data_IF_906170263731
#
_entry.id   IF_906170263731
#
_cell.length_a   1.000
_cell.length_b   1.000
_cell.length_c   1.000
_cell.angle_alpha   90.00
_cell.angle_beta   90.00
_cell.angle_gamma   90.00
#
_symmetry.space_group_name_H-M   'P 1'
#
loop_
_entity.id
_entity.type
_entity.pdbx_description
1 polymer ?
#
# COMPACT_ATOMS: atom_id res chain seq x y z
N UNK A 1 -5.29 -21.79 -0.52
CA UNK A 1 -6.11 -22.51 -1.16
C UNK A 1 -7.52 -23.55 -0.18
N UNK A 2 -8.25 -22.63 -0.05
CA UNK A 2 -9.55 -23.60 0.43
C UNK A 2 -9.35 -25.21 -0.69
N UNK A 3 -9.51 -26.27 0.48
CA UNK A 3 -10.08 -27.74 0.21
C UNK A 3 -10.67 -27.67 -1.38
N UNK A 4 -11.35 -27.11 -1.30
CA UNK A 4 -12.59 -26.90 -2.78
C UNK A 4 -11.73 -26.30 -3.99
N UNK A 5 -10.64 -25.72 -3.85
CA UNK A 5 -9.86 -25.56 -4.94
C UNK A 5 -10.10 -23.92 -5.49
N UNK A 6 -10.29 -23.23 -6.66
CA UNK A 6 -10.84 -21.57 -6.98
C UNK A 6 -11.42 -21.66 -6.52
N UNK A 7 -11.90 -20.52 -5.65
CA UNK A 7 -13.29 -19.57 -5.51
C UNK A 7 -13.48 -18.38 -6.25
N UNK A 8 -14.82 -18.20 -6.38
CA UNK A 8 -14.79 -16.66 -7.05
C UNK A 8 -15.03 -15.44 -5.98
N UNK A 9 -14.44 -14.56 -6.04
CA UNK A 9 -14.58 -13.10 -5.57
C UNK A 9 -15.13 -12.43 -5.93
N UNK A 10 -16.77 -11.99 -5.32
CA UNK A 10 -18.12 -11.11 -5.60
C UNK A 10 -17.68 -9.75 -5.32
N UNK A 11 -16.32 -9.11 -4.21
CA UNK A 11 -16.16 -8.31 -4.09
C UNK A 11 -15.06 -8.15 -4.11
N UNK A 12 -14.03 -7.70 -5.13
CA UNK A 12 -12.69 -7.51 -5.16
C UNK A 12 -11.98 -6.22 -4.32
N UNK A 13 -12.89 -5.53 -3.79
CA UNK A 13 -12.25 -4.16 -3.20
C UNK A 13 -12.54 -4.32 -1.90
N UNK A 14 -12.97 -5.80 -1.21
CA UNK A 14 -12.73 -6.16 -0.09
C UNK A 14 -10.99 -6.90 0.80
N UNK A 15 -10.40 -7.06 -0.64
CA UNK A 15 -9.44 -7.92 -0.43
C UNK A 15 -8.07 -5.95 0.41
N UNK A 16 -8.74 -4.88 -0.07
CA UNK A 16 -8.02 -3.68 0.96
C UNK A 16 -8.57 -3.02 1.75
N UNK A 17 -10.08 -4.10 2.18
CA UNK A 17 -10.37 -3.58 3.84
C UNK A 17 -10.31 -4.55 4.48
N UNK A 18 -9.17 -4.43 5.25
CA UNK A 18 -8.37 -5.79 5.96
C UNK A 18 -9.57 -5.50 7.00
N UNK A 19 -10.15 -6.64 7.61
CA UNK A 19 -11.03 -7.02 9.20
C UNK A 19 -9.82 -6.70 10.31
N UNK A 20 -9.35 -5.99 10.31
CA UNK A 20 -7.83 -6.19 11.16
C UNK A 20 -7.69 -4.73 11.97
N UNK A 21 -8.73 -3.95 11.78
CA UNK A 21 -8.77 -2.77 12.49
C UNK A 21 -10.02 -2.85 13.26
N UNK A 22 -10.58 -2.89 14.05
CA UNK A 22 -11.76 -3.17 14.93
C UNK A 22 -11.44 -2.48 16.36
N UNK A 23 -10.03 -2.39 16.08
CA UNK A 23 -9.57 -1.64 17.33
C UNK A 23 -8.94 -0.19 17.34
N UNK A 24 -8.76 0.42 15.89
CA UNK A 24 -8.21 1.46 15.48
C UNK A 24 -8.85 2.11 14.38
N UNK A 25 -9.30 3.59 14.93
CA UNK A 25 -10.11 4.00 14.01
C UNK A 25 -9.93 4.68 12.99
N UNK A 26 -8.33 5.02 12.81
CA UNK A 26 -8.00 5.65 11.82
C UNK A 26 -6.57 4.92 11.00
N UNK A 27 -6.51 4.10 9.88
CA UNK A 27 -5.59 3.76 9.40
C UNK A 27 -5.12 5.43 8.49
N UNK A 28 -3.69 5.76 8.87
CA UNK A 28 -2.90 6.85 8.63
C UNK A 28 -1.69 6.41 7.95
N UNK A 29 -1.54 6.69 6.72
CA UNK A 29 -0.42 6.52 5.61
C UNK A 29 -0.05 5.03 4.88
N UNK A 30 -1.19 5.15 4.43
CA UNK A 30 -2.21 4.18 3.56
C UNK A 30 -2.66 4.87 1.93
N UNK A 31 -2.42 4.34 1.15
CA UNK A 31 -2.50 4.90 -0.52
C UNK A 31 -2.70 3.99 -1.34
N UNK A 32 -4.19 3.63 -1.75
CA UNK A 32 -4.50 2.97 -2.67
C UNK A 32 -4.08 3.28 -4.37
N UNK A 33 -3.20 3.06 -4.99
CA UNK A 33 -2.90 3.05 -6.32
C UNK A 33 -3.03 2.17 -7.63
N UNK A 34 -3.59 2.74 -8.86
CA UNK A 34 -3.46 1.60 -9.83
C UNK A 34 -1.62 2.24 -10.43
N UNK A 35 -1.22 0.79 -10.91
CA UNK A 35 0.09 1.19 -11.38
C UNK A 35 -0.10 0.33 -12.63
N UNK A 36 0.48 1.10 -13.70
CA UNK A 36 0.60 0.36 -15.43
C UNK A 36 2.12 -0.62 -15.26
N UNK A 37 1.95 -1.59 -15.82
CA UNK A 37 3.36 -2.15 -15.98
C UNK A 37 2.77 -2.93 -17.76
N UNK A 38 3.20 -2.43 -18.53
CA UNK A 38 2.54 -2.37 -20.03
C UNK A 38 1.61 -2.36 -20.11
N UNK A 39 0.80 -3.01 -20.60
CA UNK A 39 -0.55 -3.05 -20.85
C UNK A 39 -1.40 -3.78 -19.44
N UNK A 40 -0.94 -4.23 -18.54
CA UNK A 40 -1.31 -4.34 -17.15
C UNK A 40 -1.53 -3.78 -16.60
N UNK A 41 -3.02 -3.70 -15.86
CA UNK A 41 -2.85 -2.70 -14.85
C UNK A 41 -3.01 -3.24 -13.22
N UNK A 42 -2.31 -2.52 -12.05
CA UNK A 42 -1.99 -3.36 -11.15
C UNK A 42 -2.92 -2.58 -10.13
N UNK A 43 -3.31 -3.06 -8.87
CA UNK A 43 -3.86 -1.95 -7.91
C UNK A 43 -2.79 -2.81 -7.04
N UNK A 44 -1.84 -1.39 -5.88
CA UNK A 44 -1.47 -1.69 -5.29
C UNK A 44 -1.23 -0.77 -4.04
N UNK A 45 -1.02 -0.84 -2.59
CA UNK A 45 -1.18 -0.42 -1.61
C UNK A 45 0.16 -0.02 -1.25
N UNK A 46 0.37 1.80 -1.18
CA UNK A 46 1.49 2.22 -1.13
C UNK A 46 1.35 2.68 0.67
N UNK A 47 2.47 2.49 1.42
CA UNK A 47 2.45 2.64 2.91
C UNK A 47 3.65 3.94 3.31
N UNK A 48 3.29 4.56 4.04
CA UNK A 48 4.01 5.55 4.27
C UNK A 48 4.47 5.70 6.44
N UNK A 49 5.32 5.62 6.95
CA UNK A 49 5.59 6.25 7.89
C UNK A 49 6.42 7.16 8.85
N UNK A 50 5.80 8.42 8.83
CA UNK A 50 6.73 9.86 8.95
C UNK A 50 6.52 9.59 10.82
N UNK A 51 7.43 9.64 11.43
CA UNK A 51 7.75 9.79 12.75
C UNK A 51 8.85 10.73 12.83
N UNK A 52 8.46 11.64 14.24
CA UNK A 52 9.08 13.05 14.52
C UNK A 52 10.31 12.18 15.39
N UNK A 53 11.82 12.89 15.16
CA UNK A 53 13.04 12.94 15.92
C UNK A 53 13.60 12.03 15.60
N UNK A 54 13.77 10.95 14.53
CA UNK A 54 15.27 10.26 14.11
C UNK A 54 15.53 10.67 13.31
N UNK A 55 17.46 10.47 13.47
CA UNK A 55 18.07 10.87 12.70
C UNK A 55 17.85 10.24 11.68
N UNK A 56 17.47 11.27 10.66
CA UNK A 56 17.50 10.85 9.10
C UNK A 56 17.75 9.71 8.14
N UNK A 57 17.13 8.65 8.48
CA UNK A 57 17.20 7.39 8.10
C UNK A 57 15.83 7.06 7.09
N UNK A 58 15.90 7.79 6.27
CA UNK A 58 15.18 7.17 4.89
C UNK A 58 15.43 6.51 3.96
N UNK A 59 14.00 5.18 4.38
CA UNK A 59 13.91 3.96 3.82
C UNK A 59 12.68 3.84 2.90
N UNK A 60 13.43 3.51 1.65
CA UNK A 60 12.48 3.22 0.64
C UNK A 60 12.49 1.85 -0.10
N UNK A 61 11.26 1.24 -0.08
CA UNK A 61 11.02 0.00 -0.91
C UNK A 61 10.60 -0.11 -1.80
N UNK A 62 10.78 -0.94 -2.85
CA UNK A 62 9.72 -0.69 -4.37
C UNK A 62 9.69 0.92 -5.22
N UNK A 63 10.37 1.61 -4.90
CA UNK A 63 10.67 2.96 -5.73
C UNK A 63 11.90 3.20 -5.64
N UNK A 64 12.47 4.13 -6.43
CA UNK A 64 13.66 4.60 -6.45
C UNK A 64 13.78 5.54 -5.23
N UNK A 65 14.38 6.22 -4.85
CA UNK A 65 14.86 6.56 -3.38
C UNK A 65 14.37 7.91 -4.10
N UNK A 66 15.29 8.46 -5.43
CA UNK A 66 15.36 10.22 -6.02
C UNK A 66 13.95 10.50 -6.22
N UNK A 67 13.40 9.30 -6.21
CA UNK A 67 11.57 10.08 -6.80
C UNK A 67 10.70 10.36 -5.52
N UNK A 68 11.14 9.60 -4.42
CA UNK A 68 10.89 9.82 -2.99
C UNK A 68 11.17 10.92 -2.39
N UNK A 69 12.54 11.39 -2.89
CA UNK A 69 13.17 12.79 -2.22
C UNK A 69 12.14 13.72 -2.88
N UNK A 70 12.23 13.56 -4.53
CA UNK A 70 11.23 14.61 -4.77
C UNK A 70 9.94 15.27 -4.35
N UNK A 71 9.35 14.18 -4.43
CA UNK A 71 7.86 14.05 -3.30
C UNK A 71 7.61 14.75 -2.38
N UNK A 72 8.50 14.40 -1.12
CA UNK A 72 8.75 14.97 0.15
C UNK A 72 9.26 16.54 0.19
N UNK A 73 10.02 16.23 -1.23
CA UNK A 73 10.57 17.73 -0.95
C UNK A 73 9.39 19.24 -1.95
N UNK A 74 8.37 19.01 -2.54
CA UNK A 74 7.08 19.80 -2.70
C UNK A 74 6.37 19.83 -1.39
#
# INVERSE_FOLDING_TARGET
MSQSGLQSVSNPSEIFLSEQYLGSEVLVGLAIAVIMDGSQSFLIEIQALCATGSSVSRHVNGIQASRADMIISV
#
